data_IF_949471804950
#
_entry.id   IF_949471804950
#
_cell.length_a   1.000
_cell.length_b   1.000
_cell.length_c   1.000
_cell.angle_alpha   90.00
_cell.angle_beta   90.00
_cell.angle_gamma   90.00
#
_symmetry.space_group_name_H-M   'P 1'
#
loop_
_entity.id
_entity.type
_entity.pdbx_description
1 polymer ?
#
# COMPACT_ATOMS: atom_id res chain seq x y z
N UNK A 1 -2.70 -4.80 -23.34
CA UNK A 1 -1.81 -5.40 -23.55
C UNK A 1 -0.52 -4.66 -24.73
N UNK A 2 -1.30 -4.58 -26.08
CA UNK A 2 -0.56 -4.24 -27.05
C UNK A 2 -0.42 -2.45 -27.22
N UNK A 3 -0.61 -1.53 -26.56
CA UNK A 3 -0.59 -0.42 -26.31
C UNK A 3 0.87 0.17 -25.57
N UNK A 4 2.00 -1.00 -25.44
CA UNK A 4 3.37 -0.17 -24.25
C UNK A 4 4.22 -0.46 -25.70
N UNK A 5 4.04 -1.14 -27.00
CA UNK A 5 4.94 -0.87 -28.14
C UNK A 5 4.92 -0.37 -29.34
N UNK A 6 5.15 0.63 -28.88
CA UNK A 6 5.65 1.35 -29.82
C UNK A 6 5.97 3.05 -30.06
N UNK A 7 7.51 3.75 -29.62
CA UNK A 7 7.47 5.20 -30.26
C UNK A 7 7.50 6.00 -28.80
N UNK A 8 8.44 6.63 -28.06
CA UNK A 8 8.46 7.82 -26.90
C UNK A 8 7.70 7.25 -25.55
N UNK A 9 7.52 6.10 -25.35
CA UNK A 9 6.43 5.22 -24.33
C UNK A 9 7.40 5.43 -22.75
N UNK A 10 8.05 6.69 -22.28
CA UNK A 10 7.83 6.66 -20.92
C UNK A 10 6.43 7.21 -20.59
N UNK A 11 6.42 6.02 -19.48
CA UNK A 11 5.24 6.80 -18.80
C UNK A 11 4.83 7.84 -17.87
N UNK A 12 4.45 8.24 -17.35
CA UNK A 12 4.09 9.66 -17.37
C UNK A 12 3.89 9.09 -15.62
N UNK A 13 4.66 9.99 -14.67
CA UNK A 13 4.66 10.02 -13.38
C UNK A 13 3.38 9.86 -12.83
N UNK A 14 3.07 8.95 -11.98
CA UNK A 14 1.53 8.68 -11.28
C UNK A 14 1.78 9.70 -10.31
N UNK A 15 0.79 10.36 -9.63
CA UNK A 15 0.58 11.67 -8.70
C UNK A 15 0.32 11.06 -7.68
N UNK A 16 -0.12 9.64 -7.52
CA UNK A 16 -0.28 9.39 -5.98
C UNK A 16 0.61 8.39 -5.54
N UNK A 17 1.76 7.99 -6.40
CA UNK A 17 2.91 7.53 -5.33
C UNK A 17 4.28 8.40 -5.29
N UNK A 18 3.70 9.64 -6.32
CA UNK A 18 4.86 10.85 -6.03
C UNK A 18 4.36 11.49 -4.75
N UNK A 19 3.05 11.42 -4.18
CA UNK A 19 2.10 11.68 -2.91
C UNK A 19 2.89 10.97 -1.94
N UNK A 20 2.75 9.80 -2.05
CA UNK A 20 3.45 8.78 -1.05
C UNK A 20 4.59 9.06 -0.52
N UNK A 21 5.72 8.46 -1.77
CA UNK A 21 6.99 9.08 -1.30
C UNK A 21 7.12 10.19 -0.71
N UNK A 22 6.83 11.09 -0.93
CA UNK A 22 6.87 12.96 -0.49
C UNK A 22 6.33 13.18 1.04
N UNK A 23 5.56 11.76 1.26
CA UNK A 23 4.87 12.24 2.09
C UNK A 23 5.65 11.17 3.28
N UNK A 24 6.33 10.02 3.44
CA UNK A 24 7.15 9.28 3.72
C UNK A 24 8.33 9.51 4.14
N UNK A 25 9.22 10.47 2.97
CA UNK A 25 10.26 11.47 3.37
C UNK A 25 9.62 12.39 4.22
N UNK A 26 8.94 13.04 4.30
CA UNK A 26 8.87 14.18 5.12
C UNK A 26 8.34 14.20 6.47
N UNK A 27 7.54 12.82 6.77
CA UNK A 27 7.41 12.13 8.02
C UNK A 27 8.58 11.77 8.86
N UNK A 28 9.52 11.14 8.04
CA UNK A 28 11.08 10.90 8.44
C UNK A 28 11.45 11.94 9.01
N UNK A 29 12.08 13.29 8.36
CA UNK A 29 12.51 14.29 7.97
C UNK A 29 12.14 14.75 9.47
N UNK A 30 10.62 15.27 9.63
CA UNK A 30 10.30 15.42 11.16
C UNK A 30 10.75 14.70 12.13
N UNK A 31 10.57 13.19 12.01
CA UNK A 31 10.75 12.37 13.15
C UNK A 31 12.11 12.55 13.64
N UNK A 32 13.42 12.30 12.44
CA UNK A 32 14.61 12.67 12.94
C UNK A 32 15.27 13.60 13.11
N UNK A 33 14.52 14.82 12.68
CA UNK A 33 14.60 16.61 13.20
C UNK A 33 16.35 16.94 12.18
N UNK A 34 16.10 15.81 10.71
CA UNK A 34 16.49 16.68 9.47
C UNK A 34 15.96 16.93 8.50
N UNK A 35 16.76 17.42 8.15
CA UNK A 35 16.60 18.49 6.83
C UNK A 35 16.24 17.59 5.35
N UNK A 36 15.93 18.02 4.37
CA UNK A 36 15.96 17.90 3.41
C UNK A 36 17.27 17.28 2.44
N UNK A 37 17.90 18.25 2.53
CA UNK A 37 19.49 18.11 2.21
C UNK A 37 20.11 16.66 2.57
N UNK A 38 19.63 16.25 4.16
CA UNK A 38 20.74 15.74 4.83
C UNK A 38 20.06 14.22 4.17
N UNK A 39 18.36 14.14 4.08
CA UNK A 39 17.77 12.54 3.90
C UNK A 39 18.03 12.83 2.16
N UNK A 40 18.35 13.51 1.26
CA UNK A 40 18.79 13.46 -0.02
C UNK A 40 20.07 12.61 0.02
N UNK A 41 21.47 13.35 0.85
CA UNK A 41 22.25 12.45 0.79
C UNK A 41 22.62 11.09 1.54
N UNK A 42 21.57 10.82 2.07
CA UNK A 42 21.62 9.38 2.92
C UNK A 42 21.38 8.84 1.77
N UNK A 43 20.08 8.75 0.66
CA UNK A 43 19.91 8.45 -0.33
C UNK A 43 20.91 8.52 -1.81
N UNK A 44 22.03 8.70 -1.66
CA UNK A 44 22.71 9.06 -2.41
C UNK A 44 22.80 10.00 -3.34
N UNK A 45 22.44 10.99 -3.23
CA UNK A 45 21.56 12.14 -3.95
C UNK A 45 21.78 13.57 -3.36
N UNK A 46 21.60 14.70 -4.63
CA UNK A 46 21.53 15.53 -3.43
C UNK A 46 19.70 16.70 -3.73
N UNK A 47 19.43 17.30 -2.44
CA UNK A 47 17.97 17.94 -2.10
C UNK A 47 17.38 18.45 -3.77
N UNK A 48 18.19 19.36 -4.35
CA UNK A 48 17.97 19.62 -5.88
C UNK A 48 17.26 18.74 -6.91
N UNK A 49 18.77 17.49 -6.83
CA UNK A 49 17.97 16.26 -8.11
C UNK A 49 16.79 15.21 -7.26
N UNK A 50 16.58 15.47 -5.79
CA UNK A 50 15.47 14.82 -5.34
C UNK A 50 14.27 15.21 -5.48
N UNK A 51 14.14 16.58 -5.20
CA UNK A 51 13.19 17.81 -5.70
C UNK A 51 12.50 17.53 -6.88
N UNK A 52 13.64 17.19 -8.01
CA UNK A 52 13.20 17.75 -9.62
C UNK A 52 12.89 16.39 -9.91
N UNK A 53 12.96 14.87 -9.31
CA UNK A 53 12.21 13.63 -9.22
C UNK A 53 11.00 13.73 -8.42
N UNK A 54 11.18 14.20 -7.59
CA UNK A 54 9.35 14.58 -6.76
C UNK A 54 8.38 15.03 -7.67
N UNK A 55 9.29 15.59 -8.64
CA UNK A 55 8.05 17.22 -9.40
C UNK A 55 7.77 16.54 -10.20
N UNK A 56 6.15 16.81 -10.16
CA UNK A 56 4.99 16.52 -11.32
C UNK A 56 5.89 16.66 -12.64
N UNK A 57 5.89 17.73 -12.87
CA UNK A 57 6.52 18.41 -14.29
C UNK A 57 7.51 18.19 -14.77
N UNK A 58 8.43 17.44 -13.68
CA UNK A 58 9.81 17.18 -14.16
C UNK A 58 9.46 15.39 -14.83
N UNK A 59 9.50 15.23 -16.52
CA UNK A 59 9.55 14.02 -17.00
C UNK A 59 10.66 13.37 -17.79
N UNK A 60 12.00 14.19 -17.07
CA UNK A 60 13.12 13.40 -17.44
C UNK A 60 13.44 12.29 -16.22
N UNK A 61 13.57 13.26 -14.56
CA UNK A 61 14.39 12.95 -13.33
C UNK A 61 13.09 12.20 -12.85
N UNK A 62 13.66 10.45 -13.34
CA UNK A 62 12.61 9.88 -12.15
C UNK A 62 13.19 9.27 -11.36
N UNK A 63 12.75 9.19 -10.05
CA UNK A 63 13.20 8.21 -8.68
C UNK A 63 13.36 6.15 -9.29
N UNK A 64 14.43 5.96 -9.24
CA UNK A 64 15.14 4.77 -9.67
C UNK A 64 14.58 3.58 -8.65
N UNK A 65 14.68 2.29 -9.03
CA UNK A 65 13.99 1.59 -8.07
C UNK A 65 14.78 1.15 -6.67
N UNK A 66 15.98 1.55 -6.95
CA UNK A 66 16.83 1.73 -6.59
C UNK A 66 16.83 2.89 -4.88
N UNK A 67 16.47 4.04 -5.35
CA UNK A 67 16.33 5.12 -4.55
C UNK A 67 14.95 4.73 -3.80
N UNK A 68 14.02 4.40 -4.95
CA UNK A 68 12.60 3.73 -4.10
C UNK A 68 12.76 2.76 -2.79
N UNK A 69 13.63 1.53 -3.05
CA UNK A 69 14.18 0.83 -2.29
C UNK A 69 14.56 1.29 -0.94
N UNK A 70 15.74 2.42 -1.18
CA UNK A 70 16.56 2.82 -0.19
C UNK A 70 15.78 3.61 0.75
N UNK A 71 14.61 4.53 0.09
CA UNK A 71 13.88 5.48 0.59
C UNK A 71 12.94 4.83 1.83
N UNK A 72 12.70 3.42 1.31
CA UNK A 72 11.64 2.73 2.10
C UNK A 72 12.54 2.03 3.34
N UNK A 73 13.54 1.49 2.93
CA UNK A 73 14.14 1.02 4.37
C UNK A 73 14.69 1.99 4.99
N UNK A 74 14.93 3.59 4.78
CA UNK A 74 15.04 4.62 5.88
C UNK A 74 14.16 5.20 6.57
N UNK A 75 12.78 5.12 5.27
CA UNK A 75 11.92 5.71 6.45
C UNK A 75 11.00 4.69 6.91
N UNK A 76 11.21 3.32 6.65
CA UNK A 76 10.56 2.43 7.70
C UNK A 76 8.89 2.71 7.13
N UNK A 77 8.58 3.39 6.06
CA UNK A 77 7.22 3.05 5.29
C UNK A 77 7.05 3.09 3.97
N UNK A 78 6.49 1.54 4.08
CA UNK A 78 6.12 0.82 2.76
C UNK A 78 4.63 1.39 2.23
N UNK A 79 3.82 2.31 2.47
CA UNK A 79 3.08 3.03 1.93
C UNK A 79 2.91 3.37 0.42
N UNK A 80 3.94 3.48 -0.31
CA UNK A 80 4.52 4.00 -1.44
C UNK A 80 4.35 2.30 -2.18
N UNK A 81 4.68 1.51 -1.80
CA UNK A 81 4.71 0.00 -2.48
C UNK A 81 3.02 -0.61 -2.39
N UNK A 82 2.77 -0.43 -1.07
CA UNK A 82 1.77 -0.89 -1.32
C UNK A 82 0.66 0.05 -2.27
N UNK A 83 0.66 1.22 -2.33
CA UNK A 83 0.35 2.38 -3.44
C UNK A 83 0.49 1.57 -4.88
N UNK A 84 2.23 1.10 -5.45
CA UNK A 84 2.33 0.53 -6.67
C UNK A 84 1.79 -0.35 -6.73
N UNK A 85 1.39 -1.25 -5.64
CA UNK A 85 0.73 -2.68 -5.77
C UNK A 85 -0.89 -2.65 -6.59
N UNK A 86 -1.57 -1.28 -5.51
CA UNK A 86 -2.82 -1.23 -5.79
C UNK A 86 -3.10 -0.31 -7.48
N UNK A 87 -1.81 0.09 -7.58
CA UNK A 87 -2.26 0.39 -9.64
C UNK A 87 -2.37 -0.53 -10.36
N UNK A 88 -2.03 -1.62 -9.78
CA UNK A 88 -2.18 -2.95 -10.55
C UNK A 88 -2.95 -4.37 -9.84
N UNK A 89 -4.20 -3.56 -9.17
CA UNK A 89 -5.18 -5.01 -8.25
C UNK A 89 -3.95 -5.88 -7.51
N UNK A 90 -3.30 -5.46 -7.04
CA UNK A 90 -2.28 -6.23 -6.03
C UNK A 90 -2.45 -5.81 -4.58
N UNK A 91 -2.09 -6.84 -3.92
CA UNK A 91 -2.28 -6.57 -2.44
C UNK A 91 -0.71 -7.74 -2.16
N UNK A 92 -0.40 -6.28 -1.07
CA UNK A 92 1.37 -6.76 -0.54
C UNK A 92 0.86 -7.01 0.86
N UNK A 93 1.49 -7.92 1.42
CA UNK A 93 1.60 -8.21 2.75
C UNK A 93 2.99 -8.57 3.06
N UNK A 94 3.07 -8.24 4.07
CA UNK A 94 4.90 -8.66 4.87
C UNK A 94 4.49 -10.29 5.09
N UNK A 95 6.13 -10.63 4.95
CA UNK A 95 6.27 -12.41 5.40
C UNK A 95 6.41 -12.50 6.73
N UNK A 96 7.20 -11.17 7.06
CA UNK A 96 8.14 -11.18 8.49
C UNK A 96 6.94 -11.16 9.72
N UNK A 97 7.38 -11.73 10.83
CA UNK A 97 6.40 -12.21 12.06
C UNK A 97 6.86 -10.70 12.71
N UNK A 98 6.13 -9.89 12.73
CA UNK A 98 5.86 -8.89 13.80
C UNK A 98 6.21 -9.08 15.11
N UNK A 99 5.66 -10.61 15.49
CA UNK A 99 6.12 -11.05 16.85
C UNK A 99 5.16 -12.44 16.72
N UNK A 100 5.57 -13.13 17.24
CA UNK A 100 4.58 -14.66 17.52
C UNK A 100 2.91 -14.52 17.69
N UNK A 101 2.31 -14.32 16.63
CA UNK A 101 0.71 -14.17 16.63
C UNK A 101 0.59 -14.56 17.97
N UNK A 102 -0.35 -13.70 18.63
CA UNK A 102 -1.39 -13.95 20.13
C UNK A 102 -2.60 -14.43 19.25
N UNK A 103 -3.00 -15.71 19.68
CA UNK A 103 -3.99 -16.53 19.47
C UNK A 103 -5.53 -15.69 20.09
N UNK A 104 -5.44 -15.08 21.19
CA UNK A 104 -6.04 -14.31 21.67
C UNK A 104 -6.92 -13.33 20.95
N UNK A 105 -6.15 -12.83 20.24
CA UNK A 105 -6.77 -11.97 19.00
C UNK A 105 -7.10 -12.15 17.53
N UNK A 106 -7.00 -13.51 17.71
CA UNK A 106 -7.69 -14.14 16.32
C UNK A 106 -9.40 -13.97 16.61
N UNK A 107 -9.87 -14.00 17.18
CA UNK A 107 -11.84 -13.60 17.47
C UNK A 107 -12.28 -12.44 16.88
N UNK A 108 -11.95 -11.56 17.50
CA UNK A 108 -11.45 -10.33 16.87
C UNK A 108 -11.42 -9.59 15.82
N UNK A 109 -10.24 -10.29 14.83
CA UNK A 109 -10.23 -10.08 13.53
C UNK A 109 -10.81 -11.14 12.78
N UNK A 110 -11.40 -12.46 13.40
CA UNK A 110 -12.00 -12.83 12.31
C UNK A 110 -13.81 -12.11 12.87
N UNK A 111 -14.28 -11.79 13.82
CA UNK A 111 -15.43 -10.72 13.54
C UNK A 111 -15.28 -9.81 12.94
N UNK A 112 -13.91 -8.96 12.79
CA UNK A 112 -13.92 -7.72 12.38
C UNK A 112 -13.94 -8.23 10.74
N UNK A 113 -13.36 -9.05 10.22
CA UNK A 113 -13.45 -9.68 8.62
C UNK A 113 -14.67 -10.18 8.23
N UNK A 114 -15.46 -10.87 9.27
CA UNK A 114 -17.03 -10.90 9.04
C UNK A 114 -17.73 -9.84 8.69
N UNK A 115 -17.99 -8.69 9.75
CA UNK A 115 -18.30 -7.54 9.75
C UNK A 115 -17.82 -6.90 8.22
N UNK A 116 -16.83 -6.45 8.27
CA UNK A 116 -16.90 -5.56 6.43
C UNK A 116 -16.76 -6.50 5.19
N UNK A 117 -16.77 -7.84 5.68
CA UNK A 117 -17.33 -8.66 4.51
C UNK A 117 -18.83 -8.63 4.55
N UNK A 118 -19.63 -8.53 5.55
CA UNK A 118 -21.29 -8.57 5.42
C UNK A 118 -21.42 -6.93 5.02
N UNK A 119 -21.08 -5.71 5.47
CA UNK A 119 -21.19 -4.65 4.68
C UNK A 119 -20.55 -4.06 3.36
N UNK A 120 -19.68 -4.94 2.97
CA UNK A 120 -19.07 -4.61 1.25
C UNK A 120 -20.39 -5.97 0.40
N UNK A 121 -20.72 -7.10 1.20
CA UNK A 121 -22.09 -7.82 0.56
C UNK A 121 -23.02 -6.90 0.69
N UNK A 122 -23.82 -6.30 1.32
CA UNK A 122 -25.14 -5.39 1.57
C UNK A 122 -24.88 -4.02 0.90
N UNK A 123 -23.69 -3.37 0.42
CA UNK A 123 -23.82 -2.30 -0.37
C UNK A 123 -24.03 -3.15 -1.51
N UNK A 124 -23.20 -3.99 -1.96
CA UNK A 124 -23.42 -4.31 -3.27
C UNK A 124 -25.23 -4.92 -3.52
N UNK A 125 -25.47 -5.77 -2.76
CA UNK A 125 -27.03 -5.68 -2.99
C UNK A 125 -27.96 -4.58 -2.63
N UNK A 126 -27.52 -3.55 -2.46
CA UNK A 126 -28.05 -2.45 -2.28
C UNK A 126 -28.25 -1.53 -3.26
N UNK A 127 -27.10 -1.48 -4.19
CA UNK A 127 -26.68 -0.73 -5.37
C UNK A 127 -26.87 -1.37 -6.42
N UNK A 128 -27.45 -2.63 -6.46
CA UNK A 128 -27.78 -3.55 -7.91
C UNK A 128 -29.22 -3.42 -7.81
N UNK A 129 -30.36 -3.20 -6.83
CA UNK A 129 -31.57 -3.13 -6.46
C UNK A 129 -32.53 -2.90 -7.82
N UNK A 130 -32.24 -1.34 -8.11
CA UNK A 130 -32.68 -0.54 -8.82
C UNK A 130 -31.97 -0.98 -10.62
N UNK A 131 -31.02 -1.82 -10.57
CA UNK A 131 -30.56 -1.98 -12.24
C UNK A 131 -29.76 -0.68 -12.29
N UNK A 132 -29.71 0.31 -12.32
CA UNK A 132 -28.55 1.18 -12.21
C UNK A 132 -27.29 1.28 -11.22
N UNK A 133 -26.21 1.87 -11.28
CA UNK A 133 -25.08 2.02 -10.76
C UNK A 133 -24.36 3.68 -10.88
N UNK A 134 -24.77 4.37 -9.89
CA UNK A 134 -24.30 5.91 -10.26
C UNK A 134 -22.37 5.50 -9.69
N UNK A 135 -22.23 6.86 -10.11
CA UNK A 135 -20.67 6.65 -9.23
C UNK A 135 -20.49 6.72 -8.38
N UNK A 136 -21.61 7.00 -7.42
CA UNK A 136 -21.47 7.40 -5.40
C UNK A 136 -21.75 5.80 -5.11
N UNK A 137 -22.79 5.17 -5.80
CA UNK A 137 -22.66 3.71 -5.28
C UNK A 137 -21.63 2.92 -5.80
N UNK A 138 -20.90 3.35 -7.00
CA UNK A 138 -19.47 2.57 -7.33
C UNK A 138 -18.27 3.13 -6.67
N UNK A 139 -18.04 4.14 -6.15
CA UNK A 139 -17.00 4.72 -4.81
C UNK A 139 -17.51 3.98 -4.02
N UNK A 140 -18.01 3.99 -3.26
CA UNK A 140 -19.31 3.40 -1.72
C UNK A 140 -18.53 1.81 -2.31
N UNK A 141 -18.88 0.78 -3.29
CA UNK A 141 -18.83 -0.50 -3.36
C UNK A 141 -17.22 -1.01 -3.35
N UNK A 142 -16.69 0.13 -4.15
CA UNK A 142 -14.80 -0.38 -4.54
C UNK A 142 -14.45 0.31 -2.80
N UNK A 143 -14.82 0.89 -1.88
CA UNK A 143 -14.56 1.46 -0.65
C UNK A 143 -14.50 0.17 -0.22
N UNK A 144 -15.94 -0.01 0.30
CA UNK A 144 -16.59 -1.37 0.84
C UNK A 144 -15.86 -2.80 0.95
N UNK A 145 -15.16 -2.82 -0.55
CA UNK A 145 -14.69 -4.05 -0.94
C UNK A 145 -12.60 -4.03 -0.25
N UNK A 146 -12.73 -2.89 -0.70
CA UNK A 146 -11.58 -2.49 -0.44
C UNK A 146 -10.64 -2.35 1.06
N UNK A 147 -12.00 -2.42 1.93
CA UNK A 147 -11.99 -2.42 3.46
C UNK A 147 -12.05 -3.64 3.92
N UNK A 148 -12.97 -4.70 2.83
CA UNK A 148 -13.11 -5.86 3.29
C UNK A 148 -12.05 -6.53 3.01
N UNK A 149 -11.37 -6.57 1.99
CA UNK A 149 -9.86 -7.03 1.66
C UNK A 149 -8.75 -6.67 2.66
N UNK A 150 -8.62 -5.46 3.34
CA UNK A 150 -8.07 -5.31 4.30
C UNK A 150 -7.99 -5.89 5.35
N UNK A 151 -9.32 -6.01 6.07
CA UNK A 151 -9.50 -6.99 7.16
C UNK A 151 -9.03 -8.26 6.60
N UNK A 152 -9.33 -9.20 5.59
CA UNK A 152 -8.96 -10.43 5.20
C UNK A 152 -7.67 -10.78 5.53
N UNK A 153 -7.09 -9.80 5.38
CA UNK A 153 -5.55 -9.71 4.84
C UNK A 153 -5.07 -9.70 6.00
N UNK A 154 -5.44 -8.42 7.16
CA UNK A 154 -4.75 -8.37 8.70
C UNK A 154 -5.25 -9.83 9.40
N UNK A 155 -6.47 -10.78 9.01
CA UNK A 155 -6.21 -12.04 9.63
C UNK A 155 -5.58 -13.06 8.75
N UNK A 156 -5.32 -12.85 8.00
CA UNK A 156 -4.51 -13.68 6.98
C UNK A 156 -2.92 -13.89 7.72
N UNK A 157 -2.73 -12.48 7.78
CA UNK A 157 -1.40 -12.43 8.24
C UNK A 157 -1.20 -12.51 9.91
N UNK A 158 -2.14 -12.30 10.85
CA UNK A 158 -2.38 -13.07 12.12
C UNK A 158 -2.29 -14.54 12.05
N UNK A 159 -3.10 -15.40 11.52
CA UNK A 159 -2.75 -16.89 11.22
C UNK A 159 -1.21 -16.70 11.25
N UNK A 160 -0.75 -16.55 9.81
CA UNK A 160 0.78 -17.37 9.66
C UNK A 160 1.56 -16.76 10.42
N UNK A 161 1.24 -15.91 11.81
CA UNK A 161 2.43 -16.04 12.99
C UNK A 161 1.96 -16.82 13.71
N UNK A 162 1.13 -17.69 13.79
CA UNK A 162 0.81 -18.55 14.92
C UNK A 162 1.32 -20.00 14.75
N UNK A 163 2.45 -20.27 15.73
CA UNK A 163 3.19 -21.11 15.63
C UNK A 163 2.66 -22.18 15.75
N UNK A 164 2.42 -23.24 14.84
CA UNK A 164 1.43 -24.88 15.04
C UNK A 164 2.26 -25.67 15.86
N UNK A 165 1.10 -26.51 16.50
CA UNK A 165 2.13 -27.46 17.67
C UNK A 165 2.11 -28.86 17.18
N UNK A 166 2.56 -29.70 16.59
CA UNK A 166 2.51 -31.13 16.28
C UNK A 166 2.21 -31.68 17.21
N UNK A 167 0.80 -32.43 17.07
CA UNK A 167 0.09 -33.15 18.45
C UNK A 167 0.78 -34.71 17.42
N UNK A 168 1.97 -35.02 18.36
CA UNK A 168 2.72 -36.55 18.90
C UNK A 168 1.53 -36.72 19.39
N UNK A 169 0.88 -38.03 18.35
CA UNK A 169 -0.09 -39.44 18.95
C UNK A 169 1.03 -40.17 20.00
N UNK A 170 0.09 -40.23 21.24
CA UNK A 170 0.77 -41.32 21.43
C UNK A 170 0.05 -42.57 21.45
#
# INVERSE_FOLDING_TARGET
>A
MEKYRFGNNKRAKDHGLLISIKKSIKADCKRNTIENEEFANEIGTTSGVLSNKLKMSNQINAISIEEFIHIMEITGDYSPLKYLASMFDFVITSTEPQSPGDVSNLGELADSMQIESNESFSEIKRAIKDGQITEEEKTNMLKEVDDSIEAALQTKNAISLIKSVEITKD
#
